data_IF_491042943917
#
_entry.id   IF_491042943917
#
_cell.length_a   1.000
_cell.length_b   1.000
_cell.length_c   1.000
_cell.angle_alpha   90.00
_cell.angle_beta   90.00
_cell.angle_gamma   90.00
#
_symmetry.space_group_name_H-M   'P 1'
#
loop_
_entity.id
_entity.type
_entity.pdbx_description
1 polymer ?
#
# COMPACT_ATOMS: atom_id res chain seq x y z
N UNK A 1 0.62 -25.58 -60.15
CA UNK A 1 1.99 -25.56 -59.32
C UNK A 1 2.00 -24.13 -58.45
N UNK A 2 2.82 -24.77 -57.17
CA UNK A 2 2.58 -23.96 -56.11
C UNK A 2 3.98 -23.05 -56.27
N UNK A 3 3.79 -21.62 -55.88
CA UNK A 3 4.77 -20.82 -55.79
C UNK A 3 5.28 -20.27 -54.47
N UNK A 4 6.17 -21.52 -54.06
CA UNK A 4 6.57 -21.69 -52.77
C UNK A 4 7.50 -20.65 -52.37
N UNK A 5 8.24 -20.03 -53.58
CA UNK A 5 8.91 -18.61 -53.28
C UNK A 5 8.11 -17.35 -52.81
N UNK A 6 6.85 -17.54 -53.42
CA UNK A 6 6.22 -16.33 -52.75
C UNK A 6 5.53 -16.92 -51.37
N UNK A 7 4.97 -17.92 -51.12
CA UNK A 7 4.61 -18.43 -49.72
C UNK A 7 5.70 -18.48 -48.90
N UNK A 8 7.11 -18.48 -48.91
CA UNK A 8 7.97 -18.00 -47.82
C UNK A 8 7.94 -16.69 -47.93
N UNK A 9 8.26 -15.80 -48.88
CA UNK A 9 8.14 -14.35 -48.29
C UNK A 9 6.70 -13.84 -47.98
N UNK A 10 5.81 -14.08 -48.05
CA UNK A 10 4.05 -13.80 -46.97
C UNK A 10 4.36 -14.53 -45.70
N UNK A 11 5.16 -15.88 -45.51
CA UNK A 11 5.71 -16.61 -44.15
C UNK A 11 6.17 -15.48 -43.23
N UNK A 12 7.37 -14.57 -44.17
CA UNK A 12 8.40 -13.92 -43.60
C UNK A 12 7.68 -12.66 -43.32
N UNK A 13 7.14 -11.78 -43.72
CA UNK A 13 6.29 -10.67 -43.38
C UNK A 13 5.55 -11.10 -42.48
N UNK A 14 4.66 -12.18 -41.94
CA UNK A 14 3.67 -12.48 -40.79
C UNK A 14 4.73 -12.64 -39.94
N UNK A 15 5.40 -13.70 -40.03
CA UNK A 15 6.21 -13.60 -39.00
C UNK A 15 7.15 -12.19 -38.28
N UNK A 16 7.59 -11.53 -39.28
CA UNK A 16 7.75 -9.76 -38.67
C UNK A 16 6.70 -9.44 -38.02
N UNK A 17 5.20 -9.29 -38.71
CA UNK A 17 4.45 -8.87 -37.93
C UNK A 17 4.08 -9.55 -36.52
N UNK A 18 3.98 -10.46 -36.43
CA UNK A 18 3.42 -11.34 -35.60
C UNK A 18 5.04 -10.95 -34.20
N UNK A 19 6.04 -11.12 -34.52
CA UNK A 19 6.84 -10.34 -33.70
C UNK A 19 7.11 -9.16 -33.16
N UNK A 20 6.60 -8.39 -33.94
CA UNK A 20 6.10 -6.94 -33.99
C UNK A 20 5.24 -6.56 -32.71
N UNK A 21 4.30 -7.49 -32.94
CA UNK A 21 2.40 -7.36 -32.09
C UNK A 21 3.12 -8.05 -30.62
N UNK A 22 4.25 -9.06 -30.48
CA UNK A 22 4.35 -9.86 -29.27
C UNK A 22 5.28 -8.87 -28.58
N UNK A 23 5.93 -7.85 -28.99
CA UNK A 23 6.58 -6.87 -28.26
C UNK A 23 5.89 -5.86 -28.00
N UNK A 24 4.90 -5.64 -28.50
CA UNK A 24 4.26 -4.48 -28.34
C UNK A 24 3.03 -4.96 -27.14
N UNK A 25 2.89 -6.53 -27.01
CA UNK A 25 1.79 -6.67 -25.98
C UNK A 25 2.78 -7.18 -24.65
N UNK A 26 3.86 -7.73 -24.53
CA UNK A 26 4.71 -7.48 -23.60
C UNK A 26 5.36 -5.84 -22.72
N UNK A 27 5.01 -4.71 -23.91
CA UNK A 27 5.15 -3.59 -23.42
C UNK A 27 3.91 -3.44 -22.51
N UNK A 28 2.75 -3.42 -22.93
CA UNK A 28 1.24 -3.18 -22.81
C UNK A 28 1.42 -3.55 -21.42
N UNK A 29 1.50 -5.25 -21.37
CA UNK A 29 1.43 -5.97 -19.95
C UNK A 29 2.54 -5.06 -19.11
N UNK A 30 3.75 -5.03 -19.42
CA UNK A 30 4.51 -4.04 -18.44
C UNK A 30 3.74 -3.13 -17.84
N UNK A 31 2.90 -2.27 -18.82
CA UNK A 31 2.36 -0.74 -18.69
C UNK A 31 0.78 -1.53 -17.54
N UNK A 32 0.00 -2.01 -17.42
CA UNK A 32 -0.98 -3.09 -16.47
C UNK A 32 -0.55 -3.63 -15.18
N UNK A 33 0.68 -3.96 -15.18
CA UNK A 33 0.99 -4.04 -14.01
C UNK A 33 1.69 -2.81 -12.85
N UNK A 34 0.91 -3.28 -11.51
CA UNK A 34 0.90 -1.88 -10.78
C UNK A 34 2.03 -2.10 -10.06
N UNK A 35 3.22 -1.08 -10.02
CA UNK A 35 4.38 -0.65 -9.74
C UNK A 35 4.04 -1.54 -7.71
N UNK A 36 5.40 -2.60 -7.73
CA UNK A 36 5.32 -2.98 -6.32
C UNK A 36 5.33 -1.56 -5.39
N UNK A 37 4.76 -1.88 -4.33
CA UNK A 37 4.51 -0.68 -3.12
C UNK A 37 5.80 -0.73 -3.01
N UNK A 38 6.46 0.77 -2.91
CA UNK A 38 7.89 0.90 -2.51
C UNK A 38 7.80 0.95 -0.81
N UNK A 39 6.92 0.67 -0.38
CA UNK A 39 6.81 0.28 1.50
C UNK A 39 5.81 -0.44 1.77
N UNK A 40 6.24 -1.77 2.77
CA UNK A 40 4.97 -2.36 3.52
C UNK A 40 4.44 -1.45 3.99
N UNK A 41 3.07 -2.11 3.70
CA UNK A 41 1.77 -1.50 4.71
C UNK A 41 2.12 -1.52 5.86
N UNK A 42 1.68 -0.25 6.64
CA UNK A 42 1.59 -0.45 8.28
C UNK A 42 0.79 -1.70 8.66
N UNK A 43 0.79 -2.29 9.97
CA UNK A 43 0.32 -3.40 10.45
C UNK A 43 -0.68 -3.15 10.26
N UNK A 44 -2.41 -4.34 10.63
CA UNK A 44 -3.65 -3.90 10.07
C UNK A 44 -3.78 -3.05 11.70
N UNK A 45 -3.40 -3.82 12.97
CA UNK A 45 -3.29 -3.35 14.44
C UNK A 45 -1.89 -2.61 14.55
N UNK A 46 -1.80 -1.78 15.53
CA UNK A 46 -0.92 -1.20 16.39
C UNK A 46 -0.93 -2.49 17.83
N UNK A 47 0.41 -2.18 18.59
CA UNK A 47 0.59 -2.77 19.88
C UNK A 47 -0.63 -1.98 20.93
N UNK A 48 -1.26 -2.42 21.74
CA UNK A 48 -2.21 -2.05 23.11
C UNK A 48 -1.06 -1.13 23.63
N UNK A 49 -1.63 -0.01 24.13
CA UNK A 49 -0.87 0.52 25.13
C UNK A 49 -0.77 -0.18 26.60
N UNK A 50 0.39 -0.06 26.79
CA UNK A 50 0.02 -0.66 28.51
C UNK A 50 -0.28 -0.27 29.21
N UNK A 51 -1.01 -1.37 30.86
CA UNK A 51 -1.73 -0.53 31.68
C UNK A 51 -1.72 0.73 32.22
N UNK A 52 -0.08 0.68 32.46
CA UNK A 52 0.69 2.11 33.73
C UNK A 52 0.25 3.34 32.64
N UNK A 53 0.57 3.02 31.00
CA UNK A 53 0.83 4.26 29.91
C UNK A 53 -0.30 4.64 30.25
N UNK A 54 -1.64 4.04 29.83
CA UNK A 54 -3.31 4.16 29.69
C UNK A 54 -3.44 4.84 30.98
N UNK A 55 -3.27 4.68 32.17
CA UNK A 55 -3.20 5.41 33.46
C UNK A 55 -2.82 7.01 33.51
N UNK A 56 -1.63 6.38 32.79
CA UNK A 56 -0.51 7.90 32.75
C UNK A 56 -1.50 8.95 31.60
N UNK A 57 -2.05 8.51 30.48
CA UNK A 57 -2.68 8.80 29.27
C UNK A 57 -3.58 9.81 30.30
N UNK A 58 -4.34 8.81 31.08
CA UNK A 58 -6.01 9.64 31.29
C UNK A 58 -5.67 10.37 32.44
N UNK A 59 -4.77 10.24 33.54
CA UNK A 59 -4.27 11.20 34.40
C UNK A 59 -4.16 12.60 33.51
N UNK A 60 -3.51 12.52 32.41
CA UNK A 60 -2.68 13.75 31.73
C UNK A 60 -4.28 14.48 30.67
N UNK A 61 -4.47 13.69 30.45
CA UNK A 61 -6.14 14.28 29.86
C UNK A 61 -6.98 14.73 30.92
N UNK A 62 -7.40 14.32 31.75
CA UNK A 62 -7.79 15.28 33.12
C UNK A 62 -7.45 16.81 33.34
N UNK A 63 -6.35 16.56 33.41
CA UNK A 63 -5.21 17.67 33.92
C UNK A 63 -4.86 18.72 32.55
N UNK A 64 -5.42 18.59 30.98
CA UNK A 64 -5.56 19.10 30.23
C UNK A 64 -6.44 19.18 29.07
N UNK A 65 -7.27 19.81 29.75
CA UNK A 65 -9.11 19.26 28.79
C UNK A 65 -9.28 19.31 27.33
N UNK A 66 -8.30 20.81 27.30
CA UNK A 66 -8.37 21.17 25.94
C UNK A 66 -7.09 20.82 25.06
N UNK A 67 -6.26 19.86 25.53
CA UNK A 67 -5.54 19.36 24.47
C UNK A 67 -6.29 18.64 23.38
N UNK A 68 -5.90 18.37 22.25
CA UNK A 68 -6.42 17.37 20.91
C UNK A 68 -5.66 15.86 21.10
N UNK A 69 -6.35 14.70 21.40
CA UNK A 69 -5.69 13.37 21.18
C UNK A 69 -4.61 13.76 20.28
N UNK A 70 -3.90 14.01 19.40
CA UNK A 70 -3.30 14.13 18.88
C UNK A 70 -1.75 14.85 19.57
N UNK A 71 -2.01 15.69 20.24
CA UNK A 71 -1.00 16.27 20.89
C UNK A 71 -0.66 15.35 22.28
N UNK A 72 -1.37 14.73 22.59
CA UNK A 72 -1.36 13.78 23.58
C UNK A 72 -0.57 12.42 23.12
N UNK A 73 -0.94 12.09 22.22
CA UNK A 73 -0.41 10.53 21.31
C UNK A 73 0.93 11.02 21.12
N UNK A 74 1.62 12.47 20.33
CA UNK A 74 2.74 12.89 20.69
C UNK A 74 3.71 12.79 22.05
N UNK A 75 2.66 13.62 23.25
CA UNK A 75 3.53 12.96 24.20
C UNK A 75 3.91 11.97 25.16
N UNK A 76 2.80 11.25 24.49
CA UNK A 76 2.88 9.43 24.97
C UNK A 76 3.98 8.50 24.14
N UNK A 77 4.25 9.09 23.05
CA UNK A 77 5.06 7.99 21.64
C UNK A 77 4.03 7.34 21.04
N UNK A 78 2.66 7.69 21.30
CA UNK A 78 1.67 6.56 21.03
C UNK A 78 0.61 7.53 19.48
N UNK A 79 -0.37 6.02 19.00
CA UNK A 79 -1.32 6.95 18.24
C UNK A 79 -2.77 7.48 18.94
N UNK A 80 -3.23 8.41 18.32
CA UNK A 80 -4.57 9.19 18.40
C UNK A 80 -5.81 8.19 19.10
N UNK A 81 -5.82 6.83 18.05
CA UNK A 81 -6.46 5.53 18.30
C UNK A 81 -6.19 5.01 19.84
N UNK A 82 -5.46 4.86 19.87
CA UNK A 82 -5.12 3.86 21.72
C UNK A 82 -5.46 4.97 22.03
N UNK A 83 -4.99 6.51 22.57
CA UNK A 83 -5.22 7.40 23.39
C UNK A 83 -6.88 7.40 23.51
N UNK A 84 -7.45 7.64 22.32
CA UNK A 84 -9.15 7.50 22.34
C UNK A 84 -9.36 6.04 23.45
N UNK A 85 -8.87 4.84 22.53
CA UNK A 85 -9.47 3.51 23.58
C UNK A 85 -8.96 3.77 24.89
N UNK A 86 -7.40 4.13 25.18
CA UNK A 86 -7.59 4.23 26.84
C UNK A 86 -8.25 5.21 27.58
N UNK A 87 -8.95 6.45 27.05
CA UNK A 87 -9.94 7.01 27.50
C UNK A 87 -11.49 6.35 27.63
N UNK A 88 -11.49 5.50 27.02
CA UNK A 88 -12.90 4.63 26.25
C UNK A 88 -13.21 3.83 27.64
N UNK A 89 -12.10 2.71 28.08
CA UNK A 89 -11.78 1.94 28.96
C UNK A 89 -11.87 2.12 30.55
N UNK A 90 -12.65 3.90 30.80
CA UNK A 90 -12.60 4.49 32.38
C UNK A 90 -14.20 4.57 32.13
N UNK A 91 -15.03 3.83 31.41
CA UNK A 91 -16.14 3.87 31.49
C UNK A 91 -16.89 2.08 31.88
#
# INVERSE_FOLDING_TARGET
MSNVPLARRRLAEIRKTLAGLSAELEQLESMLWRRKVARPRSPVQSAAVDPATAAAIRRYARAHPHKSLQAIAVRFRTNAGRVSEAMQMDR
#
